data_IF_858932290157
#
_entry.id   IF_858932290157
#
_cell.length_a   1.000
_cell.length_b   1.000
_cell.length_c   1.000
_cell.angle_alpha   90.00
_cell.angle_beta   90.00
_cell.angle_gamma   90.00
#
_symmetry.space_group_name_H-M   'P 1'
#
loop_
_entity.id
_entity.type
_entity.pdbx_description
1 polymer ?
#
# COMPACT_ATOMS: atom_id res chain seq x y z
N UNK A 1 -56.14 -33.60 5.93
CA UNK A 1 -55.80 -32.33 5.72
C UNK A 1 -55.46 -31.54 6.70
N UNK A 2 -54.41 -30.74 6.79
CA UNK A 2 -53.89 -30.16 8.48
C UNK A 2 -53.76 -30.59 9.51
N UNK A 3 -52.30 -31.38 10.18
CA UNK A 3 -51.56 -30.68 11.50
C UNK A 3 -50.63 -31.00 11.16
N UNK A 4 -49.91 -29.98 10.45
CA UNK A 4 -48.10 -30.06 10.34
C UNK A 4 -47.95 -28.71 10.47
N UNK A 5 -48.37 -27.89 10.59
CA UNK A 5 -47.94 -25.87 10.84
C UNK A 5 -47.57 -25.75 12.00
N UNK A 6 -47.37 -26.23 13.44
CA UNK A 6 -47.33 -25.44 14.16
C UNK A 6 -45.83 -25.62 14.63
N UNK A 7 -45.02 -26.56 14.47
CA UNK A 7 -43.97 -27.16 14.82
C UNK A 7 -42.98 -26.34 14.17
N UNK A 8 -43.21 -25.90 12.65
CA UNK A 8 -42.17 -25.15 12.17
C UNK A 8 -42.19 -23.89 12.05
N UNK A 9 -42.86 -23.30 12.84
CA UNK A 9 -43.01 -21.93 13.17
C UNK A 9 -42.45 -21.54 14.37
N UNK A 10 -42.31 -22.71 15.35
CA UNK A 10 -41.54 -22.38 16.20
C UNK A 10 -40.02 -22.72 16.52
N UNK A 11 -39.67 -22.90 15.25
CA UNK A 11 -38.39 -23.78 15.11
C UNK A 11 -37.46 -22.17 14.05
N UNK A 12 -38.33 -21.52 13.23
CA UNK A 12 -38.13 -20.29 12.71
C UNK A 12 -37.82 -19.12 13.32
N UNK A 13 -39.06 -19.13 14.34
CA UNK A 13 -38.58 -17.87 15.67
C UNK A 13 -37.59 -17.68 16.55
N UNK A 14 -37.44 -19.09 16.68
CA UNK A 14 -35.61 -19.24 17.74
C UNK A 14 -34.55 -18.86 16.90
N UNK A 15 -34.56 -18.96 15.79
CA UNK A 15 -33.07 -18.99 15.00
C UNK A 15 -32.66 -17.63 14.75
N UNK A 16 -34.27 -17.01 14.00
CA UNK A 16 -34.20 -15.76 13.92
C UNK A 16 -33.20 -14.35 15.32
N UNK A 17 -33.09 -14.57 16.10
CA UNK A 17 -32.68 -13.42 17.09
C UNK A 17 -31.76 -14.46 17.49
N UNK A 18 -31.09 -15.56 17.16
CA UNK A 18 -29.39 -15.60 17.06
C UNK A 18 -28.29 -15.73 15.93
N UNK A 19 -28.86 -15.36 15.06
CA UNK A 19 -28.38 -14.98 13.89
C UNK A 19 -28.10 -13.47 13.76
N UNK A 20 -28.77 -12.78 14.35
CA UNK A 20 -28.93 -11.43 14.44
C UNK A 20 -27.54 -10.52 15.65
N UNK A 21 -27.22 -11.50 16.36
CA UNK A 21 -26.32 -11.02 17.55
C UNK A 21 -24.85 -11.45 17.52
N UNK A 22 -24.51 -12.47 16.55
CA UNK A 22 -23.23 -12.87 16.08
C UNK A 22 -22.30 -11.69 15.51
N UNK A 23 -22.34 -10.82 15.17
CA UNK A 23 -21.38 -10.03 14.47
C UNK A 23 -20.50 -8.81 15.84
N UNK A 24 -21.29 -9.12 16.56
CA UNK A 24 -20.74 -9.07 18.14
C UNK A 24 -19.23 -8.73 18.53
N UNK A 25 -19.04 -10.36 18.57
CA UNK A 25 -17.79 -10.89 19.06
C UNK A 25 -17.11 -11.88 18.27
N UNK A 26 -16.97 -11.81 16.86
CA UNK A 26 -15.82 -11.96 16.18
C UNK A 26 -14.36 -11.36 16.40
N UNK A 27 -13.39 -12.36 17.30
CA UNK A 27 -12.49 -11.44 17.26
C UNK A 27 -11.62 -11.02 16.17
N UNK A 28 -11.46 -9.43 15.61
CA UNK A 28 -10.86 -9.02 14.47
C UNK A 28 -9.65 -10.45 14.04
N UNK A 29 -10.11 -11.25 12.83
CA UNK A 29 -8.65 -11.59 12.36
C UNK A 29 -7.72 -11.45 12.91
N UNK A 30 -6.75 -12.47 13.54
CA UNK A 30 -5.59 -12.23 14.09
C UNK A 30 -4.28 -11.31 12.84
N UNK A 31 -4.10 -10.46 12.98
CA UNK A 31 -2.85 -9.58 11.80
C UNK A 31 -2.31 -10.95 11.58
N UNK A 32 -2.54 -10.79 9.88
CA UNK A 32 -1.94 -12.42 9.01
C UNK A 32 -0.26 -12.06 10.06
N UNK A 33 -0.08 -12.94 10.14
CA UNK A 33 1.09 -13.79 10.89
C UNK A 33 2.80 -12.97 10.18
N UNK A 34 2.89 -11.77 10.54
CA UNK A 34 4.27 -11.71 9.50
C UNK A 34 5.85 -12.07 10.00
N UNK A 35 5.95 -12.90 9.07
CA UNK A 35 7.27 -13.88 8.72
C UNK A 35 8.58 -12.99 9.76
N UNK A 36 9.24 -13.50 11.26
CA UNK A 36 9.97 -13.02 11.83
C UNK A 36 11.25 -13.29 10.84
N UNK A 37 12.12 -11.73 11.09
CA UNK A 37 13.67 -12.57 10.08
C UNK A 37 14.19 -14.14 10.33
N UNK A 38 13.84 -14.26 11.74
CA UNK A 38 14.39 -15.49 11.91
C UNK A 38 13.56 -16.94 11.21
N UNK A 39 12.47 -16.43 11.11
CA UNK A 39 11.42 -17.69 10.67
C UNK A 39 11.63 -17.87 8.95
N UNK A 40 11.68 -16.10 8.37
CA UNK A 40 12.65 -15.96 7.29
C UNK A 40 13.74 -16.43 6.72
N UNK A 41 14.71 -16.55 7.23
CA UNK A 41 16.15 -17.02 7.48
C UNK A 41 15.85 -18.67 7.68
N UNK A 42 14.54 -19.29 8.80
CA UNK A 42 14.84 -20.86 8.72
C UNK A 42 14.44 -21.74 7.80
N UNK A 43 13.45 -20.39 6.73
CA UNK A 43 13.16 -21.08 5.35
C UNK A 43 14.27 -20.77 4.35
N UNK A 44 15.04 -20.45 4.49
CA UNK A 44 16.12 -20.14 3.72
C UNK A 44 15.31 -19.04 2.43
N UNK A 45 14.35 -18.08 2.91
CA UNK A 45 14.45 -17.02 2.17
C UNK A 45 14.55 -15.25 3.67
N UNK A 46 15.61 -14.88 3.37
CA UNK A 46 15.84 -13.85 4.38
C UNK A 46 15.56 -12.76 3.72
N UNK A 47 14.37 -12.73 2.72
CA UNK A 47 13.83 -10.94 2.60
C UNK A 47 14.76 -10.05 2.18
N UNK A 48 13.71 -8.98 1.55
CA UNK A 48 15.05 -8.04 0.83
C UNK A 48 15.92 -7.62 2.07
N UNK A 49 17.00 -7.19 1.46
CA UNK A 49 18.03 -6.51 2.80
C UNK A 49 17.84 -4.94 2.93
N UNK A 50 17.76 -4.53 4.28
CA UNK A 50 17.85 -2.81 4.25
C UNK A 50 18.43 -2.09 3.44
N UNK A 51 18.33 -1.39 3.00
CA UNK A 51 19.07 -0.15 2.77
C UNK A 51 18.89 0.80 3.55
N UNK A 52 19.93 1.86 2.91
CA UNK A 52 20.44 3.14 3.66
C UNK A 52 18.66 3.79 3.91
N UNK A 53 18.92 4.37 5.28
CA UNK A 53 18.11 5.25 5.67
C UNK A 53 18.58 6.62 4.68
N UNK A 54 17.32 7.07 4.48
CA UNK A 54 17.15 8.21 3.22
C UNK A 54 17.41 9.76 4.06
N UNK A 55 18.29 10.29 3.64
CA UNK A 55 18.52 11.84 3.71
C UNK A 55 16.90 12.54 4.62
N UNK A 56 17.31 13.10 5.60
CA UNK A 56 15.99 14.03 6.13
C UNK A 56 15.86 15.16 4.87
N UNK A 57 14.22 15.11 4.82
CA UNK A 57 13.61 15.98 4.10
C UNK A 57 13.27 17.68 4.28
N UNK A 58 14.33 18.38 3.35
CA UNK A 58 14.47 19.67 4.10
C UNK A 58 13.02 20.27 4.56
N UNK A 59 11.89 20.10 3.86
CA UNK A 59 10.40 20.42 3.92
C UNK A 59 9.59 19.44 3.93
N UNK A 60 8.41 19.55 4.35
CA UNK A 60 7.56 18.53 4.17
C UNK A 60 6.31 18.96 3.81
N UNK A 61 6.08 18.38 2.34
CA UNK A 61 4.84 18.81 1.89
C UNK A 61 3.66 19.22 2.35
N UNK A 62 2.66 19.94 2.62
CA UNK A 62 1.63 20.22 3.40
C UNK A 62 0.14 20.23 2.61
N UNK A 63 -0.05 19.49 1.67
CA UNK A 63 -1.19 19.11 1.28
C UNK A 63 -0.97 17.12 0.86
N UNK A 64 -2.24 16.93 1.15
CA UNK A 64 -2.05 15.10 0.95
C UNK A 64 -1.75 14.97 -0.51
N UNK A 65 -1.87 15.86 -1.73
CA UNK A 65 -1.53 15.62 -3.42
C UNK A 65 -0.33 15.55 -3.17
N UNK A 66 0.36 16.56 -2.62
CA UNK A 66 1.62 17.05 -2.88
C UNK A 66 2.32 15.81 -2.03
N UNK A 67 1.76 15.44 -0.54
CA UNK A 67 2.52 14.45 0.22
C UNK A 67 2.39 13.00 -0.90
N UNK A 68 1.26 12.65 -1.83
CA UNK A 68 1.11 11.24 -2.67
C UNK A 68 2.08 11.74 -3.70
N UNK A 69 2.19 12.89 -4.29
CA UNK A 69 3.84 12.49 -5.47
C UNK A 69 4.95 12.72 -4.67
N UNK A 70 5.22 13.35 -3.95
CA UNK A 70 6.29 12.91 -2.95
C UNK A 70 6.92 11.65 -3.01
N UNK A 71 6.01 10.92 -2.29
CA UNK A 71 6.26 9.28 -1.80
C UNK A 71 6.14 9.06 -3.02
N UNK A 72 5.21 8.96 -4.15
CA UNK A 72 5.41 7.77 -5.11
C UNK A 72 6.81 8.28 -6.31
N UNK A 73 7.19 9.61 -5.96
CA UNK A 73 8.38 9.54 -6.46
C UNK A 73 9.58 8.90 -6.12
N UNK A 74 9.68 9.13 -4.60
CA UNK A 74 10.53 8.32 -3.76
C UNK A 74 10.38 6.75 -4.27
N UNK A 75 8.93 6.53 -3.75
CA UNK A 75 8.83 5.01 -3.80
C UNK A 75 9.34 3.95 -4.86
N UNK A 76 9.15 4.87 -6.29
CA UNK A 76 9.44 4.58 -7.62
C UNK A 76 10.56 4.31 -7.97
N UNK A 77 11.57 5.06 -7.74
CA UNK A 77 12.75 5.24 -8.39
C UNK A 77 13.68 4.40 -7.47
N UNK A 78 14.87 4.18 -8.32
CA UNK A 78 15.50 2.72 -7.69
C UNK A 78 17.22 3.67 -8.86
N UNK A 79 18.35 3.78 -7.93
CA UNK A 79 19.63 3.46 -8.47
C UNK A 79 20.32 2.37 -8.48
N UNK A 80 21.40 2.17 -9.08
CA UNK A 80 21.80 1.69 -9.36
C UNK A 80 22.84 0.31 -7.90
N UNK A 81 22.73 0.80 -6.94
CA UNK A 81 23.24 0.39 -5.67
C UNK A 81 21.40 -0.55 -4.77
N UNK A 82 20.95 -0.57 -5.55
CA UNK A 82 19.34 -0.80 -4.95
C UNK A 82 19.03 -2.29 -4.82
N UNK A 83 19.68 -3.32 -6.04
CA UNK A 83 20.03 -4.25 -5.95
C UNK A 83 19.40 -5.34 -4.73
N UNK A 84 18.49 -6.38 -4.77
CA UNK A 84 18.32 -6.66 -3.34
C UNK A 84 18.00 -6.14 -2.04
N UNK A 85 17.85 -4.48 -2.28
CA UNK A 85 17.62 -4.18 -1.00
C UNK A 85 16.25 -3.11 -1.09
N UNK A 86 15.51 -2.69 -0.04
CA UNK A 86 14.45 -2.28 0.44
C UNK A 86 15.27 -0.39 0.34
N UNK A 87 13.94 0.26 -0.11
CA UNK A 87 14.61 1.18 -0.90
C UNK A 87 13.54 2.66 0.20
N UNK A 88 13.99 3.33 1.14
CA UNK A 88 13.55 4.05 2.26
C UNK A 88 13.26 5.54 2.30
N UNK A 89 13.70 6.05 0.97
CA UNK A 89 13.60 7.56 0.66
C UNK A 89 11.70 7.90 1.00
N UNK A 90 10.82 6.88 0.71
CA UNK A 90 9.56 7.09 0.91
C UNK A 90 8.94 7.20 2.20
N UNK A 91 9.90 6.50 3.10
CA UNK A 91 9.47 6.43 4.60
C UNK A 91 9.09 8.02 5.82
N UNK A 92 9.89 8.64 5.08
CA UNK A 92 9.56 9.82 5.69
C UNK A 92 8.32 10.42 5.52
N UNK A 93 7.47 10.21 4.37
CA UNK A 93 6.09 10.29 4.21
C UNK A 93 5.15 9.81 4.36
N UNK A 94 5.37 8.66 4.86
CA UNK A 94 4.71 7.68 5.30
C UNK A 94 4.24 7.61 7.09
N UNK A 95 3.19 6.94 7.14
CA UNK A 95 2.48 6.66 8.77
C UNK A 95 3.44 5.51 9.01
N UNK A 96 3.41 5.95 10.51
CA UNK A 96 4.61 4.74 11.31
C UNK A 96 3.87 3.52 11.29
N UNK A 97 3.88 2.33 11.42
CA UNK A 97 3.70 1.50 11.20
C UNK A 97 2.69 0.91 10.17
N UNK A 98 2.55 1.55 9.20
CA UNK A 98 1.97 1.19 8.18
C UNK A 98 2.80 0.56 6.42
N UNK A 99 2.07 -0.27 6.31
CA UNK A 99 3.05 -1.19 5.56
C UNK A 99 3.81 -0.24 4.19
N UNK A 100 3.54 1.26 3.59
CA UNK A 100 4.38 2.33 3.51
C UNK A 100 5.34 2.57 4.10
N UNK A 101 5.18 2.44 5.38
CA UNK A 101 6.44 2.43 6.27
C UNK A 101 7.64 1.37 6.15
N UNK A 102 7.51 0.64 5.50
CA UNK A 102 8.32 -0.77 5.72
C UNK A 102 9.38 0.04 4.63
N UNK A 103 9.33 0.69 3.68
CA UNK A 103 9.98 1.05 2.69
C UNK A 103 9.37 0.45 1.78
N UNK A 104 9.77 0.72 0.23
CA UNK A 104 9.82 0.16 -0.91
C UNK A 104 10.95 -0.96 -1.26
N UNK A 105 10.00 -2.18 -1.18
CA UNK A 105 11.29 -3.41 -1.93
C UNK A 105 11.38 -3.21 -3.11
N UNK A 106 12.18 -3.26 -3.69
CA UNK A 106 13.11 -3.17 -5.13
C UNK A 106 12.85 -4.66 -5.51
N UNK A 107 11.95 -4.77 -6.56
CA UNK A 107 11.36 -6.14 -6.75
C UNK A 107 12.30 -6.26 -8.45
N UNK A 108 12.49 -5.26 -9.13
CA UNK A 108 13.52 -5.08 -10.67
C UNK A 108 14.32 -3.58 -10.77
N UNK A 109 15.44 -3.89 -10.05
CA UNK A 109 16.36 -2.99 -9.86
C UNK A 109 16.44 -2.66 -11.39
N UNK A 110 17.37 -1.01 -11.62
CA UNK A 110 17.90 -0.97 -12.74
C UNK A 110 18.96 -1.72 -12.78
N UNK A 111 19.36 -1.92 -14.51
CA UNK A 111 20.76 -2.83 -14.71
C UNK A 111 22.07 -2.17 -14.25
N UNK A 112 23.11 -2.67 -13.93
CA UNK A 112 24.70 -2.06 -13.73
C UNK A 112 24.52 -0.34 -14.33
N UNK A 113 24.75 0.38 -13.88
CA UNK A 113 24.61 1.53 -13.72
C UNK A 113 24.02 2.61 -14.17
N UNK A 114 22.51 1.97 -14.46
CA UNK A 114 21.34 2.38 -14.76
C UNK A 114 20.54 3.56 -13.41
N UNK A 115 19.74 4.67 -13.82
CA UNK A 115 19.00 4.81 -12.88
C UNK A 115 17.12 4.54 -13.39
N UNK A 116 16.58 4.30 -12.38
CA UNK A 116 15.16 4.25 -12.86
C UNK A 116 14.84 5.88 -11.91
N UNK A 117 14.16 6.64 -12.70
CA UNK A 117 13.53 8.52 -12.29
C UNK A 117 12.16 7.76 -12.14
N UNK A 118 11.07 8.42 -10.90
CA UNK A 118 9.61 8.43 -11.00
C UNK A 118 9.31 9.53 -11.39
N UNK A 119 8.21 9.37 -12.38
CA UNK A 119 7.26 10.70 -12.62
C UNK A 119 5.79 10.56 -12.33
N UNK A 120 5.03 11.28 -11.89
CA UNK A 120 3.64 11.39 -11.59
C UNK A 120 3.33 11.75 -12.58
N UNK A 121 2.58 11.31 -13.99
CA UNK A 121 1.88 12.25 -15.01
C UNK A 121 0.13 12.64 -14.54
N UNK A 122 -0.48 11.39 -13.73
CA UNK A 122 -1.66 12.17 -13.52
C UNK A 122 -1.70 12.05 -12.06
N UNK A 123 -2.62 12.79 -11.28
CA UNK A 123 -3.21 12.23 -9.75
C UNK A 123 -4.68 12.60 -9.86
N UNK A 124 -5.47 11.63 -9.33
CA UNK A 124 -7.03 11.61 -9.60
C UNK A 124 -7.45 11.60 -8.49
N UNK A 125 -8.49 12.91 -7.56
CA UNK A 125 -9.13 12.20 -6.32
C UNK A 125 -9.95 10.87 -6.33
N UNK A 126 -9.75 9.76 -5.86
CA UNK A 126 -10.55 8.89 -5.68
C UNK A 126 -11.80 8.43 -4.35
N UNK A 127 -11.02 9.23 -3.48
CA UNK A 127 -12.10 9.27 -2.50
C UNK A 127 -11.66 10.08 -0.99
N UNK A 128 -12.78 10.77 0.06
CA UNK A 128 -11.89 11.29 0.89
C UNK A 128 -13.39 11.18 2.27
N UNK A 129 -12.55 11.01 3.40
CA UNK A 129 -13.82 10.25 4.20
C UNK A 129 -13.03 10.24 5.53
N UNK A 130 -13.15 10.28 6.57
CA UNK A 130 -12.70 10.20 8.28
C UNK A 130 -11.16 10.31 8.30
N UNK A 131 -10.66 11.84 7.82
CA UNK A 131 -9.32 12.25 8.09
C UNK A 131 -8.40 11.70 7.05
N UNK A 132 -9.16 11.03 5.89
CA UNK A 132 -8.11 10.15 4.66
C UNK A 132 -8.76 10.42 3.39
N UNK A 133 -7.92 10.99 2.63
CA UNK A 133 -7.92 10.98 1.29
C UNK A 133 -7.42 10.03 0.33
N UNK A 134 -7.82 9.54 -0.83
CA UNK A 134 -7.90 8.69 -1.68
C UNK A 134 -7.32 9.11 -3.07
N UNK A 135 -6.01 9.02 -3.56
CA UNK A 135 -5.85 9.45 -4.96
C UNK A 135 -5.64 8.21 -5.99
N UNK A 136 -5.75 8.30 -7.40
CA UNK A 136 -5.64 7.26 -8.38
C UNK A 136 -4.39 7.89 -8.75
N UNK A 137 -3.23 7.65 -9.29
CA UNK A 137 -2.16 8.40 -9.67
C UNK A 137 -1.91 7.30 -10.89
N UNK A 138 -1.47 7.78 -11.91
CA UNK A 138 -0.66 7.20 -13.05
C UNK A 138 0.84 7.45 -13.04
N UNK A 139 1.80 6.84 -12.79
CA UNK A 139 3.20 6.92 -12.19
C UNK A 139 3.86 6.32 -13.70
N UNK A 140 5.09 7.10 -14.22
CA UNK A 140 5.98 6.88 -15.00
C UNK A 140 7.10 6.42 -14.51
N UNK A 141 8.06 5.87 -15.00
CA UNK A 141 9.44 5.35 -14.85
C UNK A 141 10.05 5.33 -16.05
N UNK A 142 11.60 5.97 -16.27
CA UNK A 142 12.44 6.14 -17.00
C UNK A 142 13.27 5.37 -16.81
N UNK A 143 14.34 4.49 -17.13
CA UNK A 143 15.33 3.47 -16.75
C UNK A 143 16.18 4.20 -18.04
N UNK A 144 17.72 4.25 -17.60
CA UNK A 144 18.30 4.45 -18.55
C UNK A 144 20.10 4.37 -17.87
N UNK A 145 21.24 3.80 -18.10
CA UNK A 145 22.37 4.38 -17.72
C UNK A 145 22.82 5.86 -19.22
N UNK A 146 23.90 6.49 -18.46
CA UNK A 146 24.14 7.64 -19.03
C UNK A 146 24.63 7.47 -20.51
N UNK A 147 23.69 7.95 -21.39
CA UNK A 147 24.15 8.00 -23.28
C UNK A 147 22.98 6.71 -23.62
N UNK A 148 22.56 5.98 -22.98
CA UNK A 148 21.72 5.06 -23.18
C UNK A 148 20.27 5.48 -23.77
N UNK A 149 19.74 5.08 -24.74
CA UNK A 149 18.61 4.93 -24.80
C UNK A 149 17.46 4.45 -23.75
N UNK A 150 16.33 5.46 -23.42
CA UNK A 150 15.67 5.45 -22.44
C UNK A 150 14.40 4.24 -22.24
N UNK A 151 14.52 3.52 -21.47
CA UNK A 151 13.48 2.46 -21.48
C UNK A 151 12.58 3.04 -20.72
N UNK A 152 11.10 3.60 -20.61
CA UNK A 152 9.85 3.85 -20.34
C UNK A 152 8.71 2.71 -19.61
N UNK A 153 8.44 3.23 -18.66
CA UNK A 153 7.17 1.86 -17.95
C UNK A 153 5.68 3.11 -17.48
N UNK A 154 4.79 2.93 -17.57
CA UNK A 154 3.34 3.29 -17.43
C UNK A 154 2.73 2.59 -16.31
N UNK A 155 2.38 2.79 -15.36
CA UNK A 155 0.73 2.23 -14.61
C UNK A 155 0.54 3.02 -13.64
N UNK A 156 -0.70 2.10 -13.30
CA UNK A 156 -1.79 3.05 -12.39
C UNK A 156 -1.43 2.60 -10.85
N UNK A 157 -1.93 3.39 -9.57
CA UNK A 157 -1.44 3.00 -8.39
C UNK A 157 -2.55 3.46 -7.64
N UNK A 158 -2.96 3.62 -6.63
CA UNK A 158 -3.66 4.01 -5.62
C UNK A 158 -3.17 4.03 -4.53
N UNK A 159 -2.84 5.49 -4.07
CA UNK A 159 -2.40 5.76 -2.76
C UNK A 159 -3.43 6.61 -1.84
N UNK A 160 -3.39 6.14 -0.38
CA UNK A 160 -4.44 6.22 0.30
C UNK A 160 -3.25 7.13 1.91
N UNK A 161 -3.71 8.33 1.79
CA UNK A 161 -3.44 8.97 2.93
C UNK A 161 -3.94 9.55 4.46
N UNK A 162 -3.65 9.72 5.42
CA UNK A 162 -4.50 10.07 6.11
C UNK A 162 -3.50 11.33 6.96
N UNK A 163 -4.81 12.25 7.52
CA UNK A 163 -3.94 13.61 8.33
C UNK A 163 -4.16 13.07 9.89
N UNK A 164 -2.61 13.24 10.22
CA UNK A 164 -2.36 13.29 11.35
C UNK A 164 -2.48 13.92 12.25
N UNK A 165 -3.12 13.65 13.56
CA UNK A 165 -3.27 15.07 15.00
C UNK A 165 -2.04 15.72 15.03
N UNK A 166 -0.74 15.22 14.37
CA UNK A 166 0.11 16.76 14.40
C UNK A 166 0.09 17.38 13.10
N UNK A 167 -0.90 17.24 12.15
CA UNK A 167 -1.48 18.42 11.18
C UNK A 167 -1.16 17.89 10.27
N UNK A 168 -0.52 16.61 10.30
CA UNK A 168 0.57 16.52 8.79
C UNK A 168 -0.16 15.18 8.06
N UNK A 169 -0.04 15.46 6.52
CA UNK A 169 -0.57 13.85 5.37
C UNK A 169 0.67 12.96 5.14
N UNK A 170 0.52 11.91 5.85
CA UNK A 170 1.17 10.76 5.37
C UNK A 170 0.21 9.69 5.02
N UNK A 171 1.23 8.62 3.82
CA UNK A 171 1.09 7.67 3.35
C UNK A 171 0.52 6.58 4.18
N UNK A 172 -0.82 5.65 4.35
CA UNK A 172 -0.91 4.53 5.07
C UNK A 172 -0.74 3.22 4.08
N UNK A 173 -1.06 3.60 2.38
CA UNK A 173 -0.97 2.88 1.67
C UNK A 173 -0.70 3.11 0.27
N UNK A 174 -0.06 2.27 -0.57
CA UNK A 174 0.47 1.76 -2.18
C UNK A 174 0.06 1.24 -2.50
N UNK A 175 -0.65 0.76 -3.32
CA UNK A 175 -0.74 -0.42 -3.88
C UNK A 175 -1.42 -0.23 -5.23
N UNK A 176 -0.24 -1.26 -6.35
CA UNK A 176 -0.79 -0.87 -7.61
C UNK A 176 -2.20 -1.64 -8.23
N UNK A 177 -2.46 -1.31 -8.91
CA UNK A 177 -3.99 -1.54 -9.78
C UNK A 177 -3.54 -2.19 -10.41
N UNK A 178 -4.22 -3.72 -10.51
CA UNK A 178 -4.32 -4.63 -11.43
C UNK A 178 -5.53 -5.68 -11.27
N UNK A 179 -5.54 -5.88 -12.26
CA UNK A 179 -6.75 -6.86 -12.65
C UNK A 179 -7.45 -7.64 -11.63
N UNK A 180 -6.32 -8.16 -10.52
CA UNK A 180 -6.62 -9.05 -9.18
C UNK A 180 -7.02 -7.80 -8.01
N UNK A 181 -6.61 -6.66 -7.88
CA UNK A 181 -6.92 -5.77 -7.33
C UNK A 181 -7.71 -4.56 -7.37
N UNK A 182 -8.76 -4.43 -8.47
CA UNK A 182 -9.59 -3.68 -9.32
C UNK A 182 -9.92 -2.49 -8.37
N UNK A 183 -10.31 -1.00 -9.45
CA UNK A 183 -10.54 -0.05 -8.70
C UNK A 183 -12.14 -0.20 -8.44
N UNK A 184 -12.30 0.25 -7.08
CA UNK A 184 -13.59 -0.11 -6.55
C UNK A 184 -14.63 0.82 -7.48
N UNK A 185 -15.12 0.68 -9.02
CA UNK A 185 -15.62 1.40 -9.72
C UNK A 185 -15.85 0.23 -10.85
N UNK A 186 -15.22 -0.43 -11.02
CA UNK A 186 -15.39 -1.10 -12.13
C UNK A 186 -16.22 -2.65 -12.00
#
# INVERSE_FOLDING_TARGET
MRRALPLLVLAAVLVAPLALLVPVFLPGEPPAAVLTSADRAAIGDPGVERGADPAPVAALPSSAAAVAVAHLRAAHAAGPDDTGRSRRDAVAHAEPGSPAAAGTPVLDPPGPGERRIAEVDALEPAGSGRGRTAFVATVRTTTAAPGATPRTQRWRTRVVLRHGPDGRWRVTADAPITPDTPDVGD
#
